data_IF_143163461352
#
_entry.id   IF_143163461352
#
_cell.length_a   1.000
_cell.length_b   1.000
_cell.length_c   1.000
_cell.angle_alpha   90.00
_cell.angle_beta   90.00
_cell.angle_gamma   90.00
#
_symmetry.space_group_name_H-M   'P 1'
#
loop_
_entity.id
_entity.type
_entity.pdbx_description
1 polymer ?
#
# COMPACT_ATOMS: atom_id res chain seq x y z
N UNK A 1 13.18 24.02 25.07
CA UNK A 1 13.25 23.75 23.61
C UNK A 1 13.45 22.09 23.11
N UNK A 2 12.70 21.85 22.59
CA UNK A 2 12.78 20.08 22.63
C UNK A 2 12.15 19.78 20.47
N UNK A 3 13.47 19.07 20.17
CA UNK A 3 13.32 19.01 18.42
C UNK A 3 12.03 18.04 18.48
N UNK A 4 10.82 18.18 18.65
CA UNK A 4 9.69 17.12 18.03
C UNK A 4 9.83 17.42 16.48
N UNK A 5 10.34 16.23 15.63
CA UNK A 5 10.31 16.18 14.30
C UNK A 5 11.63 15.56 13.73
N UNK A 6 12.31 14.55 14.52
CA UNK A 6 13.20 14.05 13.76
C UNK A 6 12.72 12.12 13.11
N UNK A 7 11.24 12.05 13.04
CA UNK A 7 10.85 10.98 12.56
C UNK A 7 10.80 10.99 11.02
N UNK A 8 11.03 12.14 10.37
CA UNK A 8 10.97 11.43 9.04
C UNK A 8 11.86 11.33 8.41
N UNK A 9 13.39 11.11 9.07
CA UNK A 9 14.71 11.25 8.18
C UNK A 9 15.38 10.00 7.95
N UNK A 10 14.39 8.63 7.71
CA UNK A 10 15.06 7.35 7.21
C UNK A 10 13.83 6.66 6.29
N UNK A 11 12.80 7.10 5.70
CA UNK A 11 11.83 6.66 5.41
C UNK A 11 12.55 6.10 3.77
N UNK A 12 12.62 4.94 3.49
CA UNK A 12 13.30 4.34 2.75
C UNK A 12 12.24 4.12 1.67
N UNK A 13 12.08 5.24 0.44
CA UNK A 13 11.10 4.91 -0.69
C UNK A 13 12.09 4.24 -1.81
N UNK A 14 11.33 2.66 -2.00
CA UNK A 14 12.10 2.17 -2.87
C UNK A 14 12.22 2.26 -4.27
N UNK A 15 13.04 2.40 -5.07
CA UNK A 15 13.14 2.86 -6.30
C UNK A 15 12.82 1.74 -7.06
N UNK A 16 11.63 2.77 -8.00
CA UNK A 16 10.71 2.06 -9.09
C UNK A 16 11.38 1.36 -10.31
N UNK A 17 12.42 2.05 -10.75
CA UNK A 17 13.23 1.45 -11.73
C UNK A 17 13.91 0.15 -11.32
N UNK A 18 14.70 -0.47 -10.05
CA UNK A 18 15.15 -1.17 -9.48
C UNK A 18 13.98 -1.95 -9.51
N UNK A 19 12.53 -2.33 -9.05
CA UNK A 19 11.82 -2.67 -8.82
C UNK A 19 11.45 -3.47 -9.92
N UNK A 20 11.36 -2.64 -10.80
CA UNK A 20 10.81 -3.32 -12.60
C UNK A 20 12.35 -3.88 -13.11
N UNK A 21 12.96 -3.35 -13.19
CA UNK A 21 14.36 -4.15 -13.52
C UNK A 21 14.24 -5.91 -12.79
N UNK A 22 14.09 -5.97 -11.61
CA UNK A 22 14.11 -7.12 -10.52
C UNK A 22 12.94 -8.36 -11.33
N UNK A 23 13.64 -9.46 -10.95
CA UNK A 23 12.39 -10.79 -11.22
C UNK A 23 11.42 -10.10 -9.97
N UNK A 24 10.32 -11.44 -10.04
CA UNK A 24 9.26 -11.35 -9.02
C UNK A 24 9.44 -11.89 -8.01
N UNK A 25 10.00 -12.30 -7.48
CA UNK A 25 10.76 -13.09 -6.35
C UNK A 25 11.65 -11.82 -5.40
N UNK A 26 12.87 -11.12 -6.07
CA UNK A 26 13.17 -9.90 -5.55
C UNK A 26 12.50 -8.71 -5.19
N UNK A 27 11.27 -8.46 -6.33
CA UNK A 27 10.73 -7.64 -6.31
C UNK A 27 9.45 -7.62 -5.37
N UNK A 28 8.94 -8.88 -4.71
CA UNK A 28 8.27 -8.93 -3.91
C UNK A 28 8.78 -8.76 -2.34
N UNK A 29 9.78 -9.60 -2.48
CA UNK A 29 10.58 -9.34 -1.03
C UNK A 29 11.11 -7.57 -1.19
N UNK A 30 11.49 -7.11 -1.82
CA UNK A 30 11.67 -5.68 -1.29
C UNK A 30 10.11 -5.07 -1.73
N UNK A 31 9.50 -5.33 -1.77
CA UNK A 31 7.65 -4.62 -1.15
C UNK A 31 7.83 -5.18 0.18
N UNK A 32 7.67 -6.42 0.47
CA UNK A 32 7.53 -6.54 1.75
C UNK A 32 8.28 -6.08 2.72
N UNK A 33 9.46 -5.70 2.26
CA UNK A 33 10.60 -5.38 3.18
C UNK A 33 10.07 -3.43 3.60
N UNK A 34 9.37 -2.91 2.65
CA UNK A 34 8.98 -1.78 2.63
C UNK A 34 7.74 -1.82 3.19
N UNK A 35 6.95 -2.64 2.76
CA UNK A 35 5.19 -2.10 3.17
C UNK A 35 5.31 -2.99 4.93
N UNK A 36 6.52 -3.89 5.53
CA UNK A 36 6.52 -4.22 6.50
C UNK A 36 7.15 -2.69 7.78
N UNK A 37 7.98 -1.94 7.16
CA UNK A 37 8.91 -0.52 7.76
C UNK A 37 7.89 0.25 7.80
N UNK A 38 6.50 0.40 6.46
CA UNK A 38 5.66 1.72 6.60
C UNK A 38 4.69 0.49 7.76
N UNK A 39 4.29 -0.04 7.93
CA UNK A 39 3.88 -0.58 8.84
C UNK A 39 4.31 -0.67 10.52
N UNK A 40 5.33 -0.38 10.51
CA UNK A 40 5.71 -0.34 11.80
C UNK A 40 5.54 1.46 12.25
N UNK A 41 6.25 2.47 11.00
CA UNK A 41 5.92 3.56 11.51
C UNK A 41 4.04 4.01 11.85
N UNK A 42 3.18 3.15 10.48
CA UNK A 42 1.68 3.54 10.69
C UNK A 42 1.37 3.13 12.28
N UNK A 43 1.65 1.62 12.23
CA UNK A 43 1.28 1.43 13.87
C UNK A 43 2.46 1.42 15.08
N UNK A 44 3.17 2.48 15.49
CA UNK A 44 3.79 2.89 15.82
C UNK A 44 4.53 1.70 16.95
N UNK A 45 4.62 0.91 16.32
CA UNK A 45 5.46 -0.56 16.24
C UNK A 45 6.96 -0.16 17.12
N UNK A 46 7.21 -0.82 18.30
CA UNK A 46 8.14 -0.06 18.56
C UNK A 46 9.73 -0.97 17.97
N UNK A 47 11.07 -0.50 17.45
CA UNK A 47 11.99 -1.06 17.05
C UNK A 47 12.65 -2.50 17.60
N UNK A 48 12.18 -2.70 18.53
CA UNK A 48 12.53 -4.18 19.39
C UNK A 48 11.43 -5.37 19.01
N UNK A 49 10.28 -4.73 18.26
CA UNK A 49 9.05 -5.45 17.56
C UNK A 49 9.01 -5.64 15.94
N UNK A 50 9.24 -6.84 15.59
CA UNK A 50 9.34 -7.12 14.22
C UNK A 50 7.70 -7.24 13.21
N UNK A 51 7.27 -6.67 12.25
CA UNK A 51 6.16 -7.10 11.66
C UNK A 51 6.31 -8.68 10.58
N UNK A 52 5.44 -9.40 11.63
CA UNK A 52 5.19 -10.84 11.04
C UNK A 52 4.78 -10.28 9.62
N UNK A 53 5.40 -10.79 8.61
CA UNK A 53 4.37 -10.33 6.82
C UNK A 53 3.81 -11.93 6.48
N UNK A 54 3.67 -12.63 7.15
CA UNK A 54 2.70 -13.68 7.18
C UNK A 54 1.26 -13.51 8.14
N UNK A 55 1.12 -12.71 9.17
CA UNK A 55 0.60 -12.80 10.16
C UNK A 55 -0.86 -11.90 9.21
N UNK A 56 -1.85 -12.41 9.81
CA UNK A 56 -3.02 -11.33 9.16
C UNK A 56 -2.90 -9.60 9.53
N UNK A 57 -3.40 -9.20 8.18
CA UNK A 57 -3.29 -7.45 8.53
C UNK A 57 -4.50 -7.22 9.41
N UNK A 58 -5.70 -7.80 9.96
CA UNK A 58 -6.41 -7.65 10.86
C UNK A 58 -5.77 -7.42 12.36
N UNK A 59 -5.11 -9.09 12.82
CA UNK A 59 -4.41 -8.89 13.93
C UNK A 59 -3.42 -7.94 13.80
N UNK A 60 -2.63 -7.62 13.01
CA UNK A 60 -1.43 -6.40 13.39
C UNK A 60 -2.32 -4.81 13.37
N UNK A 61 -3.99 -5.02 13.70
CA UNK A 61 -4.22 -3.63 14.19
C UNK A 61 -4.60 -2.34 12.70
N UNK A 62 -4.65 -3.42 11.33
CA UNK A 62 -4.93 -2.50 10.56
C UNK A 62 -6.54 -2.70 9.94
N UNK A 63 -6.82 -1.68 10.50
CA UNK A 63 -8.02 -1.07 10.31
C UNK A 63 -8.20 0.45 8.95
N UNK A 64 -9.60 0.99 9.15
CA UNK A 64 -10.17 1.53 7.82
C UNK A 64 -9.09 3.03 7.38
N UNK A 65 -8.69 3.39 8.52
CA UNK A 65 -8.14 4.35 8.81
C UNK A 65 -6.17 3.98 8.47
N UNK A 66 -5.80 3.07 8.51
CA UNK A 66 -4.25 2.72 8.47
C UNK A 66 -4.16 2.00 6.96
N UNK A 67 -5.35 1.26 6.90
CA UNK A 67 -5.56 0.87 5.41
C UNK A 67 -5.13 2.29 4.15
N UNK A 68 -5.73 2.94 4.67
CA UNK A 68 -6.07 4.69 3.95
C UNK A 68 -4.99 4.99 3.75
N UNK A 69 -4.18 5.02 4.67
CA UNK A 69 -2.64 5.83 4.80
C UNK A 69 -1.90 5.09 3.98
N UNK A 70 -1.86 3.27 4.38
CA UNK A 70 -1.01 2.63 3.14
C UNK A 70 -1.18 2.30 1.65
N UNK A 71 -2.74 2.80 1.68
CA UNK A 71 -3.30 3.64 0.02
C UNK A 71 -2.44 4.41 -0.60
N UNK A 72 -2.45 5.21 -0.03
CA UNK A 72 -2.13 6.73 -0.29
C UNK A 72 -0.80 6.52 -0.45
N UNK A 73 -0.05 5.72 0.34
CA UNK A 73 1.79 5.45 0.24
C UNK A 73 1.68 4.59 -0.85
N UNK A 74 0.84 3.73 -1.13
CA UNK A 74 1.82 2.46 -2.51
C UNK A 74 1.28 3.66 -3.78
N UNK A 75 0.42 4.66 -3.73
CA UNK A 75 -0.31 5.44 -4.96
C UNK A 75 1.37 6.44 -5.18
N UNK A 76 1.23 6.61 -3.99
CA UNK A 76 2.82 7.50 -4.32
C UNK A 76 3.98 7.34 -4.55
N UNK A 77 4.07 6.54 -3.95
CA UNK A 77 5.70 5.82 -3.96
C UNK A 77 5.93 4.39 -4.93
N UNK A 78 5.08 3.64 -4.94
CA UNK A 78 5.10 2.49 -6.14
C UNK A 78 4.03 3.17 -7.42
N UNK A 79 3.49 4.30 -7.49
CA UNK A 79 2.57 4.40 -8.81
C UNK A 79 1.77 3.59 -8.84
N UNK A 80 1.10 2.87 -8.07
CA UNK A 80 0.36 1.72 -8.35
C UNK A 80 -1.39 1.87 -7.64
N UNK A 81 -2.32 1.54 -8.35
CA UNK A 81 -3.63 1.98 -8.04
C UNK A 81 -4.26 0.65 -7.29
N UNK A 82 -4.76 0.91 -6.02
CA UNK A 82 -5.12 0.04 -5.11
C UNK A 82 -6.52 0.01 -4.67
N UNK A 83 -7.41 -0.68 -4.54
CA UNK A 83 -8.68 -0.65 -3.87
C UNK A 83 -8.78 -0.77 -2.90
N UNK A 84 -9.05 0.04 -1.46
CA UNK A 84 -9.25 0.10 -0.38
C UNK A 84 -9.95 -0.82 0.35
N UNK A 85 -10.56 -2.25 -0.71
CA UNK A 85 -11.72 -3.21 -0.17
C UNK A 85 -10.16 -4.45 -0.38
N UNK A 86 -9.88 -3.96 -1.70
CA UNK A 86 -8.01 -5.23 -1.89
C UNK A 86 -7.31 -5.13 -0.51
N UNK A 87 -6.92 -3.90 -0.22
CA UNK A 87 -6.17 -3.71 0.99
C UNK A 87 -6.67 -4.19 2.41
N UNK A 88 -7.57 -3.91 2.74
CA UNK A 88 -8.43 -4.62 4.03
C UNK A 88 -8.65 -6.30 3.65
N UNK A 89 -9.03 -6.42 2.90
CA UNK A 89 -9.58 -8.25 2.67
C UNK A 89 -7.91 -9.06 2.01
N UNK A 90 -6.30 -8.30 2.38
CA UNK A 90 -5.25 -9.10 2.27
C UNK A 90 -5.08 -9.58 3.44
N UNK A 91 -4.80 -11.46 3.25
CA UNK A 91 -4.76 -12.10 4.03
C UNK A 91 -3.42 -12.11 5.29
N UNK A 92 -2.54 -11.42 4.44
CA UNK A 92 -1.01 -10.77 5.30
C UNK A 92 -0.43 -9.90 4.07
N UNK A 93 0.69 -9.66 4.81
CA UNK A 93 1.37 -8.14 4.40
C UNK A 93 1.88 -8.91 2.90
N UNK A 94 2.39 -10.71 3.45
CA UNK A 94 3.05 -11.46 2.24
C UNK A 94 2.32 -10.88 0.98
N UNK A 95 1.16 -11.47 1.05
CA UNK A 95 0.24 -11.61 0.48
C UNK A 95 -0.24 -10.28 -0.55
N UNK A 96 -0.51 -9.04 0.20
CA UNK A 96 -0.68 -7.85 -0.15
C UNK A 96 0.68 -7.27 -1.21
N UNK A 97 2.28 -7.55 -0.48
CA UNK A 97 2.92 -7.29 -1.46
C UNK A 97 3.16 -7.95 -2.72
N UNK A 98 2.94 -8.95 -2.82
CA UNK A 98 3.00 -10.14 -3.83
C UNK A 98 1.86 -9.44 -4.96
N UNK A 99 0.49 -8.64 -4.41
CA UNK A 99 -0.32 -8.29 -5.46
C UNK A 99 -0.19 -6.72 -6.13
N UNK A 100 0.83 -6.25 -4.77
CA UNK A 100 1.82 -4.84 -5.03
C UNK A 100 2.81 -5.24 -6.33
N UNK A 101 3.87 -6.35 -6.20
CA UNK A 101 4.92 -6.59 -7.36
C UNK A 101 4.03 -6.89 -8.62
N UNK A 102 2.99 -7.17 -8.54
CA UNK A 102 2.30 -7.31 -10.16
C UNK A 102 1.87 -6.10 -10.68
N UNK A 103 1.35 -5.11 -9.87
CA UNK A 103 0.70 -3.95 -10.04
C UNK A 103 1.89 -3.24 -10.74
N UNK A 104 3.25 -3.14 -10.04
CA UNK A 104 4.57 -2.33 -10.41
C UNK A 104 4.88 -2.40 -12.10
N UNK A 105 4.82 -3.57 -12.28
CA UNK A 105 4.89 -3.87 -13.71
C UNK A 105 3.85 -2.65 -14.87
N UNK A 106 2.55 -3.02 -14.74
CA UNK A 106 1.91 -2.80 -15.51
C UNK A 106 1.15 -1.19 -15.41
N UNK A 107 2.27 -0.01 -14.94
CA UNK A 107 1.82 1.30 -15.31
C UNK A 107 1.30 1.76 -16.79
N UNK A 108 -0.11 1.28 -17.06
CA UNK A 108 -0.52 2.19 -18.10
C UNK A 108 -0.68 3.26 -18.01
N UNK A 109 0.19 4.36 -18.55
CA UNK A 109 -0.59 5.81 -18.06
C UNK A 109 -1.75 6.09 -18.97
N UNK A 110 -2.63 5.52 -18.38
CA UNK A 110 -4.07 6.41 -18.28
C UNK A 110 -4.64 7.08 -17.59
N UNK A 111 -4.58 7.83 -16.84
CA UNK A 111 -5.63 8.35 -15.93
C UNK A 111 -7.01 8.65 -16.78
N UNK A 112 -8.36 8.20 -16.47
CA UNK A 112 -9.91 8.62 -16.73
C UNK A 112 -10.67 9.62 -15.29
N UNK A 113 -10.31 10.20 -14.80
CA UNK A 113 -11.33 11.32 -14.09
C UNK A 113 -12.62 11.82 -15.20
N UNK A 114 -13.48 11.33 -14.67
CA UNK A 114 -14.96 11.63 -15.39
C UNK A 114 -15.49 10.69 -16.25
N UNK A 115 -16.44 10.32 -16.77
CA UNK A 115 -17.97 11.24 -16.05
C UNK A 115 -19.00 10.30 -15.96
N UNK A 116 -19.88 10.97 -14.91
CA UNK A 116 -21.46 10.58 -14.91
C UNK A 116 -22.32 9.75 -15.09
N UNK A 117 -23.14 9.06 -14.65
CA UNK A 117 -24.46 8.73 -15.23
C UNK A 117 -25.82 8.97 -13.87
N UNK A 118 -26.01 9.68 -14.22
CA UNK A 118 -27.17 10.51 -13.73
C UNK A 118 -28.23 9.57 -14.91
N UNK A 119 -29.16 9.34 -14.79
CA UNK A 119 -30.48 8.84 -15.39
C UNK A 119 -31.30 8.52 -13.73
N UNK A 120 -32.09 9.32 -13.28
CA UNK A 120 -33.77 10.02 -13.83
C UNK A 120 -34.40 8.94 -13.85
N UNK A 121 -35.60 9.00 -12.98
CA UNK A 121 -37.09 9.04 -12.67
C UNK A 121 -37.71 8.42 -14.23
N UNK A 122 -37.84 7.06 -14.43
CA UNK A 122 -39.83 7.36 -15.63
C UNK A 122 -39.97 5.83 -15.30
N UNK A 123 -41.22 5.65 -14.73
CA UNK A 123 -42.55 5.40 -14.91
C UNK A 123 -42.27 3.49 -15.69
N UNK A 124 -44.02 3.21 -15.61
CA UNK A 124 -44.55 1.98 -15.77
C UNK A 124 -44.21 1.06 -15.37
N UNK A 125 -44.91 -0.59 -14.76
CA UNK A 125 -46.53 -0.27 -14.85
C UNK A 125 -47.45 -0.93 -14.00
#
# INVERSE_FOLDING_TARGET
MTPASTFEERRTVPDLETLRAADIDERIRRIVEFVCKEMRITLEIPPEEDVDPTQPLHTLGVGSITALRLKRRFELDLLVEMDLVRILRAESVSELSARLALCVEDAPMTASSGTAGTVRDECAE
#
